data_IF_050607370536
#
_entry.id   IF_050607370536
#
_cell.length_a   1.000
_cell.length_b   1.000
_cell.length_c   1.000
_cell.angle_alpha   90.00
_cell.angle_beta   90.00
_cell.angle_gamma   90.00
#
_symmetry.space_group_name_H-M   'P 1'
#
loop_
_entity.id
_entity.type
_entity.pdbx_description
1 polymer ?
2 polymer ?
3 non-polymer ?
4 water ?
#
# COMPACT_ATOMS: atom_id res chain seq x y z
N UNK A 1 23.32 14.00 21.75
CA UNK A 1 23.30 14.21 20.28
C UNK A 1 21.91 14.13 19.65
N UNK A 2 21.88 14.29 18.33
CA UNK A 2 20.65 14.24 17.57
C UNK A 2 20.29 12.80 17.20
N UNK A 3 21.21 11.88 17.44
CA UNK A 3 20.94 10.47 17.14
C UNK A 3 19.80 9.97 18.02
N UNK A 4 19.80 10.38 19.28
CA UNK A 4 18.74 9.99 20.19
C UNK A 4 17.40 10.49 19.65
N UNK A 5 17.39 11.72 19.14
CA UNK A 5 16.16 12.28 18.57
C UNK A 5 15.71 11.43 17.38
N UNK A 6 16.66 10.97 16.59
CA UNK A 6 16.34 10.14 15.44
C UNK A 6 15.69 8.82 15.88
N UNK A 7 16.14 8.26 17.00
CA UNK A 7 15.53 7.02 17.48
C UNK A 7 14.14 7.30 18.03
N UNK A 8 13.95 8.47 18.65
CA UNK A 8 12.65 8.84 19.19
C UNK A 8 11.66 9.04 18.03
N UNK A 9 12.14 9.60 16.92
CA UNK A 9 11.31 9.82 15.74
C UNK A 9 10.91 8.45 15.19
N UNK A 10 11.90 7.57 15.06
CA UNK A 10 11.63 6.21 14.55
C UNK A 10 10.58 5.51 15.41
N UNK A 11 10.66 5.67 16.72
CA UNK A 11 9.71 5.02 17.61
C UNK A 11 8.32 5.61 17.46
N UNK A 12 8.26 6.94 17.42
CA UNK A 12 6.99 7.64 17.23
C UNK A 12 6.30 7.14 15.96
N UNK A 13 7.05 7.06 14.86
CA UNK A 13 6.49 6.59 13.60
C UNK A 13 6.00 5.16 13.70
N UNK A 14 6.78 4.30 14.36
CA UNK A 14 6.38 2.90 14.52
C UNK A 14 5.06 2.83 15.29
N UNK A 15 4.99 3.54 16.42
CA UNK A 15 3.76 3.51 17.21
C UNK A 15 2.55 4.00 16.38
N UNK A 16 2.74 5.03 15.56
CA UNK A 16 1.65 5.56 14.72
C UNK A 16 1.26 4.54 13.66
N UNK A 17 2.27 3.85 13.12
CA UNK A 17 2.07 2.81 12.10
C UNK A 17 1.20 1.68 12.70
N UNK A 18 1.52 1.28 13.93
CA UNK A 18 0.78 0.22 14.61
C UNK A 18 -0.68 0.65 14.79
N UNK A 19 -0.87 1.93 15.06
CA UNK A 19 -2.21 2.48 15.27
C UNK A 19 -2.99 2.63 13.97
N UNK A 20 -2.28 2.91 12.88
CA UNK A 20 -2.93 3.13 11.60
C UNK A 20 -3.17 1.91 10.71
N UNK A 21 -2.34 0.89 10.85
CA UNK A 21 -2.45 -0.29 10.02
C UNK A 21 -2.74 -1.58 10.78
N UNK A 22 -4.00 -2.04 10.72
CA UNK A 22 -4.50 -3.25 11.39
C UNK A 22 -3.65 -4.50 11.19
N UNK A 23 -3.31 -4.83 9.94
CA UNK A 23 -2.51 -6.02 9.70
C UNK A 23 -1.05 -5.67 9.43
N UNK A 24 -0.21 -5.85 10.46
CA UNK A 24 1.20 -5.57 10.38
C UNK A 24 1.92 -6.67 9.62
N UNK A 25 3.15 -6.42 9.20
CA UNK A 25 3.91 -7.43 8.48
C UNK A 25 4.19 -8.61 9.42
N UNK A 26 4.43 -8.32 10.69
CA UNK A 26 4.72 -9.38 11.66
C UNK A 26 3.55 -10.35 11.71
N UNK A 27 2.34 -9.81 11.81
CA UNK A 27 1.15 -10.65 11.86
C UNK A 27 0.92 -11.36 10.53
N UNK A 28 1.24 -10.70 9.43
CA UNK A 28 1.08 -11.29 8.10
C UNK A 28 2.03 -12.47 7.89
N UNK A 29 3.28 -12.31 8.29
CA UNK A 29 4.28 -13.37 8.14
C UNK A 29 3.92 -14.59 8.96
N UNK A 30 3.31 -14.36 10.12
CA UNK A 30 2.91 -15.45 10.99
C UNK A 30 1.86 -16.29 10.27
N UNK A 31 0.89 -15.62 9.64
CA UNK A 31 -0.15 -16.33 8.90
C UNK A 31 0.43 -17.06 7.70
N UNK A 32 1.18 -16.33 6.89
CA UNK A 32 1.80 -16.90 5.69
C UNK A 32 2.68 -18.11 5.97
N UNK A 33 3.20 -18.22 7.19
CA UNK A 33 4.03 -19.35 7.55
C UNK A 33 3.33 -20.28 8.54
N UNK A 34 3.38 -19.93 9.82
CA UNK A 34 2.75 -20.75 10.84
C UNK A 34 2.94 -20.19 12.24
N UNK A 35 1.83 -20.02 12.94
CA UNK A 35 1.80 -19.50 14.31
C UNK A 35 0.41 -18.92 14.53
N UNK A 36 -0.32 -18.80 13.44
CA UNK A 36 -1.68 -18.27 13.49
C UNK A 36 -2.38 -18.99 14.64
N UNK A 37 -2.27 -20.32 14.64
CA UNK A 37 -2.88 -21.18 15.65
C UNK A 37 -4.30 -20.73 15.98
N UNK A 38 -4.87 -19.90 15.11
CA UNK A 38 -6.22 -19.39 15.30
C UNK A 38 -6.84 -18.94 13.98
N UNK A 39 -5.99 -18.51 13.05
CA UNK A 39 -6.45 -18.04 11.75
C UNK A 39 -6.94 -19.09 10.78
N UNK A 40 -6.06 -19.47 9.86
CA UNK A 40 -6.39 -20.44 8.83
C UNK A 40 -7.26 -19.72 7.81
N UNK A 41 -6.63 -18.85 7.01
CA UNK A 41 -7.36 -18.10 5.98
C UNK A 41 -7.95 -19.03 4.94
N UNK A 42 -9.06 -18.62 4.34
CA UNK A 42 -9.69 -19.42 3.32
C UNK A 42 -8.89 -19.28 2.03
N UNK A 43 -8.45 -20.40 1.46
CA UNK A 43 -7.65 -20.35 0.24
C UNK A 43 -8.47 -20.34 -1.04
N UNK A 44 -8.23 -19.34 -1.89
CA UNK A 44 -8.92 -19.22 -3.17
C UNK A 44 -7.88 -19.52 -4.24
N UNK A 45 -8.01 -20.69 -4.86
CA UNK A 45 -7.08 -21.15 -5.89
C UNK A 45 -7.69 -21.37 -7.27
N UNK A 46 -9.02 -21.31 -7.36
CA UNK A 46 -9.70 -21.46 -8.64
C UNK A 46 -11.11 -20.88 -8.59
N UNK A 47 -11.85 -20.99 -9.68
CA UNK A 47 -13.20 -20.45 -9.73
C UNK A 47 -14.13 -21.07 -8.69
N UNK A 48 -14.00 -22.38 -8.50
CA UNK A 48 -14.82 -23.09 -7.53
C UNK A 48 -14.59 -22.59 -6.10
N UNK A 49 -13.34 -22.50 -5.68
CA UNK A 49 -13.05 -22.02 -4.33
C UNK A 49 -13.42 -20.55 -4.20
N UNK A 50 -13.32 -19.80 -5.29
CA UNK A 50 -13.68 -18.39 -5.25
C UNK A 50 -15.15 -18.27 -4.88
N UNK A 51 -15.99 -19.05 -5.54
CA UNK A 51 -17.42 -19.05 -5.27
C UNK A 51 -17.62 -19.43 -3.80
N UNK A 52 -17.01 -20.56 -3.43
CA UNK A 52 -17.08 -21.10 -2.08
C UNK A 52 -16.76 -20.06 -1.02
N UNK A 53 -15.60 -19.43 -1.14
CA UNK A 53 -15.19 -18.45 -0.16
C UNK A 53 -15.17 -17.01 -0.62
N UNK A 54 -16.26 -16.55 -1.24
CA UNK A 54 -16.34 -15.17 -1.67
C UNK A 54 -16.40 -14.40 -0.35
N UNK A 55 -15.31 -14.51 0.40
CA UNK A 55 -15.12 -13.92 1.72
C UNK A 55 -15.99 -14.61 2.76
N UNK A 56 -16.99 -15.33 2.26
CA UNK A 56 -17.91 -16.09 3.11
C UNK A 56 -18.69 -15.33 4.17
N UNK A 57 -18.07 -14.33 4.80
CA UNK A 57 -18.80 -13.55 5.81
C UNK A 57 -20.14 -13.27 5.16
N UNK A 58 -21.21 -13.75 5.79
CA UNK A 58 -22.58 -13.55 5.29
C UNK A 58 -22.58 -12.26 4.47
N UNK A 59 -21.80 -11.30 4.96
CA UNK A 59 -21.58 -9.98 4.38
C UNK A 59 -21.90 -8.90 5.38
N UNK A 60 -20.89 -8.56 6.19
CA UNK A 60 -21.03 -7.55 7.21
C UNK A 60 -20.35 -6.26 6.78
N UNK A 61 -19.43 -6.35 5.82
CA UNK A 61 -18.74 -5.16 5.34
C UNK A 61 -19.77 -4.30 4.63
N UNK A 62 -19.51 -3.01 4.50
CA UNK A 62 -20.44 -2.12 3.83
C UNK A 62 -20.57 -2.52 2.36
N UNK A 63 -21.73 -2.24 1.76
CA UNK A 63 -21.99 -2.57 0.37
C UNK A 63 -22.20 -4.08 0.24
N UNK A 64 -23.47 -4.53 0.33
CA UNK A 64 -23.82 -5.95 0.23
C UNK A 64 -23.41 -6.63 -1.08
N UNK A 65 -24.01 -7.78 -1.34
CA UNK A 65 -23.73 -8.54 -2.55
C UNK A 65 -24.28 -7.78 -3.76
N UNK A 66 -25.08 -8.45 -4.58
CA UNK A 66 -25.66 -7.84 -5.76
C UNK A 66 -24.63 -7.23 -6.69
N UNK A 67 -23.35 -7.33 -6.35
CA UNK A 67 -22.29 -6.81 -7.20
C UNK A 67 -22.24 -7.75 -8.40
N UNK A 68 -23.20 -8.67 -8.40
CA UNK A 68 -23.34 -9.70 -9.41
C UNK A 68 -23.61 -9.25 -10.84
N UNK A 69 -23.74 -10.25 -11.71
CA UNK A 69 -23.98 -10.07 -13.13
C UNK A 69 -22.61 -9.75 -13.72
N UNK A 70 -21.72 -9.24 -12.87
CA UNK A 70 -20.37 -8.90 -13.29
C UNK A 70 -19.49 -10.14 -13.13
N UNK A 71 -18.69 -10.41 -14.15
CA UNK A 71 -17.81 -11.57 -14.15
C UNK A 71 -16.78 -11.54 -13.03
N UNK A 72 -16.20 -12.71 -12.76
CA UNK A 72 -15.19 -12.86 -11.72
C UNK A 72 -14.10 -11.80 -11.78
N UNK A 73 -13.46 -11.66 -12.94
CA UNK A 73 -12.39 -10.69 -13.11
C UNK A 73 -12.76 -9.30 -12.63
N UNK A 74 -13.94 -8.83 -13.01
CA UNK A 74 -14.38 -7.50 -12.60
C UNK A 74 -14.61 -7.41 -11.10
N UNK A 75 -15.23 -8.45 -10.53
CA UNK A 75 -15.50 -8.46 -9.10
C UNK A 75 -14.23 -8.45 -8.27
N UNK A 76 -13.23 -9.21 -8.69
CA UNK A 76 -11.97 -9.24 -7.97
C UNK A 76 -11.28 -7.89 -8.10
N UNK A 77 -11.30 -7.33 -9.30
CA UNK A 77 -10.67 -6.04 -9.57
C UNK A 77 -11.33 -4.94 -8.74
N UNK A 78 -12.64 -5.03 -8.55
CA UNK A 78 -13.35 -4.03 -7.77
C UNK A 78 -13.07 -4.25 -6.29
N UNK A 79 -12.81 -5.50 -5.92
CA UNK A 79 -12.50 -5.82 -4.54
C UNK A 79 -11.17 -5.17 -4.18
N UNK A 80 -10.24 -5.21 -5.12
CA UNK A 80 -8.93 -4.60 -4.90
C UNK A 80 -9.10 -3.09 -4.77
N UNK A 81 -10.07 -2.57 -5.52
CA UNK A 81 -10.37 -1.14 -5.49
C UNK A 81 -10.82 -0.67 -4.13
N UNK A 82 -11.77 -1.39 -3.55
CA UNK A 82 -12.26 -1.00 -2.24
C UNK A 82 -11.20 -1.16 -1.19
N UNK A 83 -10.31 -2.13 -1.40
CA UNK A 83 -9.22 -2.36 -0.45
C UNK A 83 -8.37 -1.09 -0.46
N UNK A 84 -8.06 -0.61 -1.67
CA UNK A 84 -7.25 0.60 -1.80
C UNK A 84 -7.92 1.77 -1.14
N UNK A 85 -9.24 1.88 -1.31
CA UNK A 85 -9.97 2.97 -0.69
C UNK A 85 -9.73 2.94 0.82
N UNK A 86 -9.85 1.75 1.41
CA UNK A 86 -9.62 1.61 2.86
C UNK A 86 -8.18 2.01 3.17
N UNK A 87 -7.25 1.50 2.37
CA UNK A 87 -5.83 1.76 2.56
C UNK A 87 -5.49 3.24 2.48
N UNK A 88 -6.10 3.96 1.55
CA UNK A 88 -5.83 5.39 1.41
C UNK A 88 -6.15 6.13 2.71
N UNK A 89 -7.21 5.71 3.38
CA UNK A 89 -7.59 6.34 4.62
C UNK A 89 -6.64 6.00 5.77
N UNK A 90 -6.15 4.76 5.79
CA UNK A 90 -5.19 4.34 6.83
C UNK A 90 -3.90 5.15 6.62
N UNK A 91 -3.48 5.26 5.36
CA UNK A 91 -2.27 5.98 5.02
C UNK A 91 -2.38 7.46 5.34
N UNK A 92 -3.55 8.05 5.07
CA UNK A 92 -3.75 9.48 5.36
C UNK A 92 -3.62 9.72 6.87
N UNK A 93 -4.24 8.83 7.64
CA UNK A 93 -4.18 8.90 9.09
C UNK A 93 -2.70 8.86 9.50
N UNK A 94 -1.94 7.95 8.90
CA UNK A 94 -0.52 7.82 9.22
C UNK A 94 0.27 9.08 8.85
N UNK A 95 0.03 9.60 7.65
CA UNK A 95 0.75 10.79 7.18
C UNK A 95 0.54 11.97 8.13
N UNK A 96 -0.68 12.11 8.64
CA UNK A 96 -0.99 13.19 9.55
C UNK A 96 -0.24 13.05 10.88
N UNK A 97 0.34 11.88 11.13
CA UNK A 97 1.08 11.66 12.37
C UNK A 97 2.57 12.00 12.22
N UNK A 98 3.01 12.21 10.98
CA UNK A 98 4.42 12.55 10.74
C UNK A 98 4.63 14.00 11.16
N UNK A 99 5.55 14.25 12.10
CA UNK A 99 5.84 15.60 12.59
C UNK A 99 6.01 16.59 11.45
N UNK A 100 5.23 17.67 11.48
CA UNK A 100 5.32 18.69 10.45
C UNK A 100 4.39 18.56 9.27
N UNK A 101 3.86 17.37 9.03
CA UNK A 101 2.99 17.16 7.87
C UNK A 101 1.73 18.03 7.86
N UNK A 102 0.99 18.06 8.97
CA UNK A 102 -0.25 18.83 8.98
C UNK A 102 -0.02 20.34 8.90
N UNK A 103 1.22 20.79 9.12
CA UNK A 103 1.56 22.20 9.03
C UNK A 103 1.92 22.62 7.61
N UNK A 104 2.06 21.63 6.72
CA UNK A 104 2.38 21.94 5.33
C UNK A 104 1.15 22.56 4.68
N UNK A 105 1.34 23.26 3.57
CA UNK A 105 0.23 23.86 2.84
C UNK A 105 -0.71 22.69 2.53
N UNK A 106 -2.01 22.88 2.77
CA UNK A 106 -2.99 21.81 2.55
C UNK A 106 -2.97 21.24 1.13
N UNK A 107 -2.77 22.09 0.13
CA UNK A 107 -2.74 21.61 -1.24
C UNK A 107 -1.54 20.70 -1.46
N UNK A 108 -0.41 21.00 -0.82
CA UNK A 108 0.76 20.15 -0.97
C UNK A 108 0.52 18.81 -0.26
N UNK A 109 -0.25 18.83 0.83
CA UNK A 109 -0.57 17.61 1.56
C UNK A 109 -1.37 16.70 0.63
N UNK A 110 -2.36 17.29 -0.06
CA UNK A 110 -3.19 16.56 -1.01
C UNK A 110 -2.29 15.96 -2.09
N UNK A 111 -1.39 16.78 -2.63
CA UNK A 111 -0.50 16.33 -3.69
C UNK A 111 0.42 15.18 -3.23
N UNK A 112 0.96 15.29 -2.02
CA UNK A 112 1.84 14.24 -1.51
C UNK A 112 1.10 12.90 -1.40
N UNK A 113 -0.14 12.95 -0.93
CA UNK A 113 -0.95 11.74 -0.81
C UNK A 113 -1.32 11.21 -2.19
N UNK A 114 -1.79 12.11 -3.04
CA UNK A 114 -2.20 11.76 -4.40
C UNK A 114 -1.13 10.93 -5.11
N UNK A 115 0.10 11.40 -5.04
CA UNK A 115 1.21 10.72 -5.69
C UNK A 115 1.89 9.67 -4.82
N UNK A 116 1.58 9.66 -3.53
CA UNK A 116 2.23 8.70 -2.66
C UNK A 116 1.46 7.46 -2.23
N UNK A 117 0.13 7.54 -2.18
CA UNK A 117 -0.66 6.40 -1.72
C UNK A 117 -0.48 5.05 -2.42
N UNK A 118 -0.41 5.03 -3.74
CA UNK A 118 -0.23 3.74 -4.42
C UNK A 118 1.14 3.16 -4.19
N UNK A 119 2.15 4.02 -4.10
CA UNK A 119 3.50 3.55 -3.85
C UNK A 119 3.53 2.85 -2.48
N UNK A 120 2.78 3.39 -1.53
CA UNK A 120 2.71 2.82 -0.18
C UNK A 120 1.85 1.56 -0.18
N UNK A 121 0.76 1.58 -0.95
CA UNK A 121 -0.13 0.43 -1.05
C UNK A 121 0.61 -0.80 -1.58
N UNK A 122 1.42 -0.62 -2.62
CA UNK A 122 2.16 -1.74 -3.17
C UNK A 122 3.28 -2.17 -2.22
N UNK A 123 3.82 -1.23 -1.45
CA UNK A 123 4.87 -1.56 -0.49
C UNK A 123 4.28 -2.46 0.57
N UNK A 124 3.12 -2.08 1.11
CA UNK A 124 2.49 -2.86 2.15
C UNK A 124 1.86 -4.14 1.59
N UNK A 125 1.49 -4.12 0.31
CA UNK A 125 0.92 -5.31 -0.31
C UNK A 125 1.99 -6.41 -0.26
N UNK A 126 3.26 -6.03 -0.44
CA UNK A 126 4.36 -7.00 -0.38
C UNK A 126 4.40 -7.68 0.98
N UNK A 127 4.03 -6.97 2.05
CA UNK A 127 4.03 -7.56 3.39
C UNK A 127 3.06 -8.73 3.48
N UNK A 128 2.02 -8.71 2.67
CA UNK A 128 1.00 -9.76 2.67
C UNK A 128 1.20 -10.80 1.56
N UNK A 129 2.33 -10.72 0.85
CA UNK A 129 2.61 -11.64 -0.25
C UNK A 129 3.80 -12.56 -0.05
N UNK A 130 3.73 -13.73 -0.69
CA UNK A 130 4.85 -14.66 -0.73
C UNK A 130 4.85 -15.05 -2.19
N UNK A 131 5.79 -15.89 -2.63
CA UNK A 131 5.84 -16.24 -4.05
C UNK A 131 4.59 -16.95 -4.58
N UNK A 132 3.77 -17.50 -3.70
CA UNK A 132 2.58 -18.23 -4.15
C UNK A 132 1.23 -17.56 -4.01
N UNK A 133 1.15 -16.47 -3.25
CA UNK A 133 -0.13 -15.82 -3.10
C UNK A 133 -0.13 -14.60 -2.21
N UNK A 134 -1.31 -14.04 -2.00
CA UNK A 134 -1.47 -12.85 -1.20
C UNK A 134 -2.64 -12.94 -0.23
N UNK A 135 -2.45 -12.40 0.96
CA UNK A 135 -3.49 -12.40 1.99
C UNK A 135 -4.52 -11.34 1.67
N UNK A 136 -5.78 -11.67 1.88
CA UNK A 136 -6.87 -10.74 1.63
C UNK A 136 -7.73 -10.65 2.89
N UNK A 137 -8.53 -9.59 2.99
CA UNK A 137 -9.41 -9.38 4.14
C UNK A 137 -8.69 -9.57 5.48
N UNK A 138 -7.65 -8.80 5.71
CA UNK A 138 -6.88 -8.87 6.95
C UNK A 138 -6.41 -10.28 7.32
N UNK A 139 -6.12 -11.10 6.32
CA UNK A 139 -5.65 -12.44 6.60
C UNK A 139 -6.74 -13.50 6.70
N UNK A 140 -7.98 -13.12 6.40
CA UNK A 140 -9.08 -14.08 6.44
C UNK A 140 -9.11 -14.90 5.15
N UNK A 141 -8.38 -14.43 4.16
CA UNK A 141 -8.34 -15.13 2.89
C UNK A 141 -6.94 -15.12 2.31
N UNK A 142 -6.71 -16.00 1.33
CA UNK A 142 -5.43 -16.09 0.66
C UNK A 142 -5.71 -16.48 -0.78
N UNK A 143 -5.36 -15.58 -1.71
CA UNK A 143 -5.58 -15.84 -3.11
C UNK A 143 -4.25 -16.18 -3.76
N UNK A 144 -4.23 -17.27 -4.53
CA UNK A 144 -2.99 -17.70 -5.17
C UNK A 144 -2.61 -16.86 -6.37
N UNK A 145 -1.31 -16.74 -6.57
CA UNK A 145 -0.75 -15.99 -7.67
C UNK A 145 -1.22 -16.60 -9.00
N UNK A 146 -1.25 -17.93 -9.04
CA UNK A 146 -1.66 -18.64 -10.25
C UNK A 146 -3.10 -18.30 -10.62
N UNK A 147 -3.98 -18.24 -9.62
CA UNK A 147 -5.38 -17.92 -9.88
C UNK A 147 -5.53 -16.52 -10.48
N UNK A 148 -4.89 -15.54 -9.85
CA UNK A 148 -4.96 -14.16 -10.30
C UNK A 148 -4.43 -13.99 -11.73
N UNK A 149 -3.44 -14.79 -12.07
CA UNK A 149 -2.83 -14.73 -13.39
C UNK A 149 -3.69 -15.41 -14.44
N UNK A 150 -4.60 -16.28 -14.00
CA UNK A 150 -5.47 -17.00 -14.93
C UNK A 150 -6.64 -16.14 -15.38
N UNK A 151 -6.86 -15.02 -14.70
CA UNK A 151 -7.95 -14.14 -15.05
C UNK A 151 -7.84 -13.69 -16.51
N UNK A 152 -8.98 -13.56 -17.16
CA UNK A 152 -9.05 -13.15 -18.55
C UNK A 152 -8.36 -11.80 -18.80
N UNK A 153 -7.87 -11.60 -20.01
CA UNK A 153 -7.20 -10.35 -20.37
C UNK A 153 -8.21 -9.20 -20.28
N UNK A 154 -7.77 -8.01 -19.85
CA UNK A 154 -6.41 -7.66 -19.43
C UNK A 154 -6.24 -7.74 -17.92
N UNK A 155 -7.07 -8.55 -17.27
CA UNK A 155 -7.02 -8.69 -15.81
C UNK A 155 -6.04 -9.75 -15.34
N UNK A 156 -5.73 -10.71 -16.20
CA UNK A 156 -4.82 -11.78 -15.82
C UNK A 156 -3.39 -11.39 -15.49
N UNK A 157 -3.07 -10.10 -15.53
CA UNK A 157 -1.69 -9.72 -15.24
C UNK A 157 -1.55 -8.37 -14.55
N UNK A 158 -2.55 -7.94 -13.80
CA UNK A 158 -2.44 -6.67 -13.11
C UNK A 158 -1.66 -6.88 -11.82
N UNK A 159 -1.67 -8.11 -11.33
CA UNK A 159 -0.99 -8.47 -10.09
C UNK A 159 0.45 -8.96 -10.28
N UNK A 160 0.73 -9.53 -11.44
CA UNK A 160 2.05 -10.08 -11.70
C UNK A 160 3.23 -9.16 -11.39
N UNK A 161 3.17 -7.89 -11.83
CA UNK A 161 4.30 -7.00 -11.54
C UNK A 161 4.47 -6.76 -10.03
N UNK A 162 3.36 -6.76 -9.30
CA UNK A 162 3.39 -6.54 -7.85
C UNK A 162 4.05 -7.73 -7.15
N UNK A 163 3.73 -8.93 -7.59
CA UNK A 163 4.33 -10.13 -7.01
C UNK A 163 5.83 -10.14 -7.28
N UNK A 164 6.21 -9.76 -8.50
CA UNK A 164 7.62 -9.73 -8.86
C UNK A 164 8.37 -8.75 -7.95
N UNK A 165 7.78 -7.58 -7.76
CA UNK A 165 8.37 -6.56 -6.89
C UNK A 165 8.48 -7.11 -5.47
N UNK A 166 7.36 -7.68 -4.99
CA UNK A 166 7.31 -8.22 -3.64
C UNK A 166 8.38 -9.25 -3.33
N UNK A 167 8.57 -10.23 -4.22
CA UNK A 167 9.58 -11.25 -3.99
C UNK A 167 10.96 -10.66 -3.72
N UNK A 168 11.36 -9.69 -4.55
CA UNK A 168 12.66 -9.05 -4.39
C UNK A 168 12.69 -8.17 -3.16
N UNK A 169 11.61 -7.43 -2.94
CA UNK A 169 11.54 -6.53 -1.80
C UNK A 169 11.57 -7.29 -0.48
N UNK A 170 10.78 -8.35 -0.38
CA UNK A 170 10.73 -9.15 0.84
C UNK A 170 12.06 -9.80 1.15
N UNK A 171 12.88 -10.01 0.13
CA UNK A 171 14.19 -10.62 0.33
C UNK A 171 15.06 -9.72 1.20
N UNK A 172 14.71 -8.44 1.25
CA UNK A 172 15.46 -7.48 2.06
C UNK A 172 15.14 -7.63 3.55
N UNK A 173 14.11 -8.39 3.85
CA UNK A 173 13.71 -8.68 5.23
C UNK A 173 13.48 -7.49 6.17
N UNK A 174 12.78 -6.47 5.69
CA UNK A 174 12.49 -5.30 6.52
C UNK A 174 11.41 -5.69 7.52
N UNK A 175 11.42 -5.08 8.70
CA UNK A 175 10.35 -5.37 9.65
C UNK A 175 9.44 -4.15 9.74
N UNK A 176 8.44 -4.21 10.60
CA UNK A 176 7.49 -3.10 10.73
C UNK A 176 8.15 -1.79 11.15
N UNK A 177 9.16 -1.86 12.00
CA UNK A 177 9.83 -0.63 12.42
C UNK A 177 10.57 0.00 11.25
N UNK A 178 11.16 -0.81 10.37
CA UNK A 178 11.85 -0.28 9.19
C UNK A 178 10.81 0.34 8.24
N UNK A 179 9.76 -0.44 7.94
CA UNK A 179 8.72 0.01 7.02
C UNK A 179 8.05 1.32 7.40
N UNK A 180 7.85 1.55 8.70
CA UNK A 180 7.22 2.78 9.15
C UNK A 180 7.98 4.00 8.66
N UNK A 181 9.31 3.97 8.75
CA UNK A 181 10.12 5.11 8.33
C UNK A 181 10.22 5.18 6.81
N UNK A 182 10.33 4.02 6.18
CA UNK A 182 10.43 3.91 4.72
C UNK A 182 9.20 4.57 4.10
N UNK A 183 8.04 4.23 4.63
CA UNK A 183 6.77 4.77 4.15
C UNK A 183 6.70 6.29 4.34
N UNK A 184 7.18 6.78 5.49
CA UNK A 184 7.17 8.21 5.76
C UNK A 184 8.06 8.93 4.74
N UNK A 185 9.21 8.34 4.44
CA UNK A 185 10.11 8.94 3.46
C UNK A 185 9.40 9.07 2.11
N UNK A 186 8.68 8.03 1.70
CA UNK A 186 7.98 8.08 0.41
C UNK A 186 6.94 9.20 0.37
N UNK A 187 6.19 9.36 1.45
CA UNK A 187 5.17 10.39 1.49
C UNK A 187 5.76 11.80 1.36
N UNK A 188 6.86 12.04 2.05
CA UNK A 188 7.49 13.36 2.01
C UNK A 188 8.47 13.54 0.86
N UNK A 189 8.03 13.18 -0.36
CA UNK A 189 8.86 13.32 -1.57
C UNK A 189 8.68 14.73 -2.16
N UNK A 190 9.75 15.51 -2.14
CA UNK A 190 9.68 16.87 -2.66
C UNK A 190 9.63 17.01 -4.17
N UNK A 191 9.71 15.90 -4.90
CA UNK A 191 9.67 15.96 -6.35
C UNK A 191 8.33 15.61 -6.99
N UNK A 192 7.27 15.58 -6.18
CA UNK A 192 5.94 15.29 -6.71
C UNK A 192 5.52 16.45 -7.62
N UNK A 193 4.83 16.15 -8.72
CA UNK A 193 4.39 17.21 -9.64
C UNK A 193 3.43 18.21 -8.99
N UNK A 194 3.65 19.49 -9.25
CA UNK A 194 2.74 20.51 -8.73
C UNK A 194 2.87 20.98 -7.29
N UNK A 195 3.93 20.59 -6.60
CA UNK A 195 4.13 21.04 -5.22
C UNK A 195 4.40 22.54 -5.20
N UNK A 196 3.78 23.24 -4.25
CA UNK A 196 3.94 24.69 -4.12
C UNK A 196 5.17 25.09 -3.30
N UNK A 197 5.38 24.41 -2.18
CA UNK A 197 6.51 24.70 -1.29
C UNK A 197 7.38 23.45 -1.11
N UNK A 198 8.34 23.25 -2.01
CA UNK A 198 9.23 22.10 -1.97
C UNK A 198 10.18 22.04 -0.78
N UNK A 199 10.73 23.18 -0.38
CA UNK A 199 11.68 23.23 0.73
C UNK A 199 11.25 22.61 2.06
N UNK A 200 10.07 23.00 2.58
CA UNK A 200 9.61 22.45 3.85
C UNK A 200 9.47 20.93 3.77
N UNK A 201 9.05 20.44 2.61
CA UNK A 201 8.89 19.01 2.43
C UNK A 201 10.24 18.31 2.46
N UNK A 202 11.21 18.86 1.74
CA UNK A 202 12.55 18.30 1.71
C UNK A 202 13.20 18.32 3.09
N UNK A 203 12.96 19.39 3.85
CA UNK A 203 13.53 19.48 5.18
C UNK A 203 13.02 18.30 6.02
N UNK A 204 11.73 18.07 5.98
CA UNK A 204 11.14 16.97 6.73
C UNK A 204 11.67 15.63 6.23
N UNK A 205 11.79 15.46 4.91
CA UNK A 205 12.27 14.19 4.38
C UNK A 205 13.74 13.92 4.73
N UNK A 206 14.56 14.96 4.70
CA UNK A 206 15.98 14.80 5.03
C UNK A 206 16.11 14.21 6.43
N UNK A 207 15.28 14.69 7.34
CA UNK A 207 15.30 14.19 8.71
C UNK A 207 14.84 12.72 8.73
N UNK A 208 13.77 12.42 8.00
CA UNK A 208 13.24 11.06 7.94
C UNK A 208 14.29 10.12 7.34
N UNK A 209 15.01 10.60 6.32
CA UNK A 209 16.05 9.80 5.68
C UNK A 209 17.19 9.49 6.65
N UNK A 210 17.56 10.45 7.49
CA UNK A 210 18.60 10.22 8.48
C UNK A 210 18.12 9.19 9.49
N UNK A 211 16.84 9.27 9.82
CA UNK A 211 16.26 8.34 10.79
C UNK A 211 16.19 6.95 10.18
N UNK A 212 15.91 6.87 8.88
CA UNK A 212 15.84 5.56 8.21
C UNK A 212 17.23 4.93 8.21
N UNK A 213 18.23 5.72 7.83
CA UNK A 213 19.61 5.23 7.77
C UNK A 213 20.08 4.66 9.11
N UNK A 214 19.84 5.40 10.19
CA UNK A 214 20.25 4.94 11.51
C UNK A 214 19.48 3.66 11.89
N UNK A 215 18.18 3.62 11.57
CA UNK A 215 17.34 2.47 11.85
C UNK A 215 17.88 1.22 11.16
N UNK A 216 18.30 1.36 9.90
CA UNK A 216 18.83 0.22 9.16
C UNK A 216 20.19 -0.22 9.70
N UNK A 217 21.03 0.74 10.09
CA UNK A 217 22.34 0.40 10.62
C UNK A 217 22.25 -0.37 11.94
N UNK A 218 21.30 0.02 12.79
CA UNK A 218 21.13 -0.64 14.08
C UNK A 218 20.35 -1.94 13.98
N UNK A 219 19.32 -1.95 13.15
CA UNK A 219 18.45 -3.10 13.01
C UNK A 219 18.92 -4.16 11.99
N UNK A 220 19.79 -3.77 11.07
CA UNK A 220 20.32 -4.68 10.05
C UNK A 220 21.83 -4.43 9.92
N UNK A 221 22.56 -4.57 11.04
CA UNK A 221 24.01 -4.36 11.11
C UNK A 221 24.81 -4.98 9.97
N UNK A 222 24.46 -6.22 9.63
CA UNK A 222 25.19 -6.94 8.59
C UNK A 222 24.60 -6.87 7.19
N UNK A 223 23.77 -5.86 6.94
CA UNK A 223 23.17 -5.67 5.63
C UNK A 223 23.87 -4.52 4.92
N UNK A 224 24.93 -4.88 4.20
CA UNK A 224 25.79 -3.96 3.45
C UNK A 224 25.22 -2.60 3.08
N UNK A 225 24.58 -2.53 1.91
CA UNK A 225 24.01 -1.29 1.39
C UNK A 225 22.48 -1.33 1.38
N UNK A 226 21.88 -1.74 2.49
CA UNK A 226 20.42 -1.81 2.57
C UNK A 226 19.78 -0.46 2.28
N UNK A 227 20.34 0.60 2.85
CA UNK A 227 19.83 1.95 2.65
C UNK A 227 19.82 2.29 1.16
N UNK A 228 20.95 2.04 0.50
CA UNK A 228 21.05 2.33 -0.92
C UNK A 228 20.04 1.50 -1.71
N UNK A 229 19.93 0.22 -1.36
CA UNK A 229 18.98 -0.67 -2.04
C UNK A 229 17.55 -0.22 -1.85
N UNK A 230 17.23 0.27 -0.65
CA UNK A 230 15.88 0.73 -0.34
C UNK A 230 15.49 1.96 -1.15
N UNK A 231 16.42 2.90 -1.30
CA UNK A 231 16.14 4.11 -2.06
C UNK A 231 15.81 3.73 -3.49
N UNK A 232 16.50 2.72 -4.02
CA UNK A 232 16.25 2.27 -5.37
C UNK A 232 14.83 1.72 -5.50
N UNK A 233 14.36 1.02 -4.47
CA UNK A 233 13.01 0.46 -4.49
C UNK A 233 11.98 1.58 -4.60
N UNK A 234 12.35 2.76 -4.09
CA UNK A 234 11.48 3.93 -4.14
C UNK A 234 11.16 4.21 -5.61
N UNK A 235 12.21 4.26 -6.43
CA UNK A 235 12.03 4.54 -7.85
C UNK A 235 11.30 3.41 -8.55
N UNK A 236 11.52 2.17 -8.10
CA UNK A 236 10.85 1.03 -8.69
C UNK A 236 9.34 1.13 -8.45
N UNK A 237 8.96 1.51 -7.23
CA UNK A 237 7.54 1.62 -6.90
C UNK A 237 6.91 2.66 -7.84
N UNK A 238 7.69 3.66 -8.21
CA UNK A 238 7.24 4.71 -9.11
C UNK A 238 6.80 4.07 -10.43
N UNK A 239 7.65 3.18 -10.94
CA UNK A 239 7.41 2.47 -12.18
C UNK A 239 6.17 1.58 -12.14
N UNK A 240 5.88 1.02 -10.98
CA UNK A 240 4.72 0.15 -10.85
C UNK A 240 3.43 0.94 -10.94
N UNK A 241 3.40 2.11 -10.31
CA UNK A 241 2.21 2.95 -10.32
C UNK A 241 1.92 3.46 -11.74
N UNK A 242 2.96 3.54 -12.56
CA UNK A 242 2.80 4.00 -13.94
C UNK A 242 2.43 2.81 -14.82
N UNK A 243 3.06 1.66 -14.55
CA UNK A 243 2.79 0.44 -15.30
C UNK A 243 1.33 0.05 -15.05
N UNK A 244 0.84 0.32 -13.84
CA UNK A 244 -0.54 0.00 -13.48
C UNK A 244 -1.51 0.99 -14.12
N UNK A 245 -1.11 2.25 -14.15
CA UNK A 245 -1.95 3.27 -14.77
C UNK A 245 -2.21 2.91 -16.23
N UNK A 246 -1.25 2.24 -16.87
CA UNK A 246 -1.42 1.84 -18.26
C UNK A 246 -2.47 0.75 -18.40
N UNK A 247 -2.28 -0.35 -17.67
CA UNK A 247 -3.21 -1.47 -17.72
C UNK A 247 -4.62 -0.96 -17.42
N UNK A 248 -4.68 0.11 -16.62
CA UNK A 248 -5.95 0.71 -16.25
C UNK A 248 -6.55 1.48 -17.43
N UNK A 249 -5.74 1.76 -18.44
CA UNK A 249 -6.22 2.47 -19.62
C UNK A 249 -6.72 1.45 -20.63
N UNK A 250 -5.99 0.33 -20.72
CA UNK A 250 -6.36 -0.75 -21.63
C UNK A 250 -7.67 -1.37 -21.17
N UNK A 251 -7.96 -1.24 -19.88
CA UNK A 251 -9.19 -1.77 -19.30
C UNK A 251 -10.41 -0.94 -19.67
N UNK A 252 -10.27 0.38 -19.63
CA UNK A 252 -11.38 1.28 -19.96
C UNK A 252 -11.63 1.38 -21.46
N UNK A 253 -10.93 0.56 -22.23
CA UNK A 253 -11.08 0.55 -23.69
C UNK A 253 -12.09 -0.51 -24.11
N UNK A 254 -12.36 -1.46 -23.22
CA UNK A 254 -13.30 -2.52 -23.52
C UNK A 254 -14.51 -2.57 -22.58
N UNK A 255 -14.24 -2.52 -21.27
CA UNK A 255 -15.32 -2.58 -20.29
C UNK A 255 -15.82 -1.25 -19.75
N UNK A 256 -16.93 -0.79 -20.30
CA UNK A 256 -17.56 0.45 -19.84
C UNK A 256 -18.49 -0.01 -18.74
N UNK A 257 -18.18 -1.19 -18.21
CA UNK A 257 -18.93 -1.83 -17.14
C UNK A 257 -18.13 -1.81 -15.84
N UNK A 258 -16.96 -1.19 -15.90
CA UNK A 258 -16.07 -1.11 -14.74
C UNK A 258 -16.49 -0.07 -13.69
N UNK A 259 -16.27 1.19 -14.02
CA UNK A 259 -16.56 2.31 -13.11
C UNK A 259 -15.54 2.26 -11.98
N UNK A 260 -14.89 3.39 -11.74
CA UNK A 260 -13.87 3.49 -10.71
C UNK A 260 -14.40 4.24 -9.49
N UNK A 261 -14.06 3.77 -8.30
CA UNK A 261 -14.50 4.41 -7.06
C UNK A 261 -14.07 5.89 -7.10
N UNK A 262 -14.96 6.80 -6.67
CA UNK A 262 -14.70 8.24 -6.66
C UNK A 262 -13.33 8.66 -6.10
N UNK A 263 -12.92 8.04 -5.00
CA UNK A 263 -11.63 8.38 -4.41
C UNK A 263 -10.50 7.98 -5.35
N UNK A 264 -10.63 6.82 -6.00
CA UNK A 264 -9.58 6.40 -6.92
C UNK A 264 -9.61 7.26 -8.19
N UNK A 265 -10.80 7.71 -8.59
CA UNK A 265 -10.93 8.58 -9.77
C UNK A 265 -10.11 9.84 -9.51
N UNK A 266 -10.32 10.42 -8.33
CA UNK A 266 -9.62 11.64 -7.92
C UNK A 266 -8.12 11.46 -7.89
N UNK A 267 -7.66 10.36 -7.30
CA UNK A 267 -6.24 10.08 -7.21
C UNK A 267 -5.60 9.87 -8.58
N UNK A 268 -6.25 9.08 -9.43
CA UNK A 268 -5.73 8.79 -10.76
C UNK A 268 -5.84 9.93 -11.78
N UNK A 269 -6.84 10.80 -11.63
CA UNK A 269 -7.10 11.90 -12.55
C UNK A 269 -5.90 12.25 -13.45
N UNK A 270 -5.23 13.34 -13.17
CA UNK A 270 -4.08 13.74 -13.98
C UNK A 270 -2.82 13.31 -13.26
N UNK A 271 -2.78 12.03 -12.87
CA UNK A 271 -1.63 11.49 -12.14
C UNK A 271 -0.43 11.35 -13.06
N UNK A 272 -0.48 10.39 -13.97
CA UNK A 272 0.60 10.16 -14.91
C UNK A 272 0.07 9.96 -16.32
N UNK B 4 -15.15 19.13 -3.77
CA UNK B 4 -14.93 18.00 -4.72
C UNK B 4 -13.75 17.13 -4.34
N UNK B 5 -12.75 17.69 -3.68
CA UNK B 5 -11.59 16.90 -3.28
C UNK B 5 -11.86 16.07 -2.03
N UNK B 6 -11.92 14.77 -2.20
CA UNK B 6 -12.16 13.87 -1.07
C UNK B 6 -10.90 13.81 -0.19
N UNK B 7 -9.73 13.80 -0.82
CA UNK B 7 -8.49 13.75 -0.05
C UNK B 7 -8.40 14.95 0.90
N UNK B 8 -8.75 16.13 0.40
CA UNK B 8 -8.70 17.33 1.21
C UNK B 8 -9.61 17.15 2.45
N UNK B 9 -10.80 16.59 2.23
CA UNK B 9 -11.73 16.37 3.34
C UNK B 9 -11.17 15.40 4.38
N UNK B 10 -10.59 14.30 3.92
CA UNK B 10 -10.01 13.30 4.83
C UNK B 10 -8.83 13.91 5.59
N UNK B 11 -8.08 14.77 4.93
CA UNK B 11 -6.94 15.41 5.59
C UNK B 11 -7.36 16.37 6.69
N UNK B 12 -8.51 17.01 6.51
CA UNK B 12 -9.02 18.00 7.46
C UNK B 12 -9.76 17.46 8.69
N UNK B 13 -10.20 16.21 8.65
CA UNK B 13 -10.93 15.71 9.81
C UNK B 13 -10.05 15.50 11.03
N UNK B 14 -10.62 15.76 12.20
CA UNK B 14 -9.90 15.59 13.46
C UNK B 14 -9.43 14.15 13.54
N UNK B 15 -8.10 13.94 13.67
CA UNK B 15 -7.53 12.58 13.75
C UNK B 15 -8.29 11.66 14.70
X LIG C 1 -6.40 -2.00 -8.01
X LIG C 1 -7.11 -0.71 -10.21
X LIG C 1 -6.08 1.50 -6.45
X LIG C 1 -4.46 -6.70 -3.84
X LIG C 1 -6.61 0.59 -8.44
X LIG C 1 -6.55 -9.21 -3.63
X LIG C 1 -8.48 -8.22 -2.20
X LIG C 1 -6.74 -0.61 -9.04
X LIG C 1 -6.21 0.49 -7.14
X LIG C 1 -6.00 -0.95 -6.57
X LIG C 1 -4.47 -1.26 -6.02
X LIG C 1 -4.39 -2.68 -5.37
X LIG C 1 -4.75 -2.87 -3.98
X LIG C 1 -4.75 -4.17 -3.40
X LIG C 1 -4.42 -5.33 -4.23
X LIG C 1 -4.03 -5.13 -5.59
X LIG C 1 -4.02 -3.83 -6.15
X LIG C 1 -5.37 -7.09 -2.75
X LIG C 1 -5.45 -8.64 -2.73
X LIG C 1 -6.13 -10.02 -4.83
X LIG C 1 -8.07 -8.96 -3.32
X LIG C 1 -9.81 -8.01 -1.93
X LIG C 1 -10.84 -8.53 -2.75
X LIG C 1 -10.49 -9.28 -3.90
X LIG C 1 -9.12 -9.50 -4.20
#
# INVERSE_FOLDING_TARGET
PESADLRALAKHLYDSYIKSFPLTKAKARAILTGKTTDKSPFVIYDMNSLMMGEDKIKFKHITPLQEQSKEVAIRIFQGCQFRSVEAVQEITEYAKSIPGFVNLDLNDQVTLLKYGVHEIIYTMLASLMNKDGVLISEGQGFMTREFLKSLRKPFGDFMEPKFEFAVKFNALELDDSDLAIFIAVIILSGDRPGLLNVKPIEDIQDNLLQALELQLKLNHPESSQLFAKLLQKMTDLRQIVTEHVQLLQVIKKTETDMSLHPLLQEIYKDLY
APVPSILKKILLEEPNS
BRL S1 O2 O4 O13 N3 N16 N18 C2 C4 C5 C6 C7 C8 C9 C10 C11 C12 C14 C15 C16 C17 C19 C20 C21 C22
#
